data_IF_486336499704
#
_entry.id   IF_486336499704
#
_cell.length_a   1.000
_cell.length_b   1.000
_cell.length_c   1.000
_cell.angle_alpha   90.00
_cell.angle_beta   90.00
_cell.angle_gamma   90.00
#
_symmetry.space_group_name_H-M   'P 1'
#
loop_
_entity.id
_entity.type
_entity.pdbx_description
1 polymer ?
#
# COMPACT_ATOMS: atom_id res chain seq x y z
N UNK A 1 -14.32 -10.68 -3.84
CA UNK A 1 -13.70 -9.20 -3.81
C UNK A 1 -14.59 -8.29 -3.64
N UNK A 2 -15.71 -7.85 -4.53
CA UNK A 2 -16.79 -6.87 -4.60
C UNK A 2 -17.92 -7.04 -3.22
N UNK A 3 -18.37 -8.19 -2.68
CA UNK A 3 -19.14 -8.23 -1.59
C UNK A 3 -18.22 -7.60 -0.46
N UNK A 4 -16.59 -7.29 -0.30
CA UNK A 4 -16.16 -7.19 0.86
C UNK A 4 -16.56 -5.86 0.86
N UNK A 5 -16.30 -4.76 -0.19
CA UNK A 5 -16.29 -3.56 0.04
C UNK A 5 -18.11 -3.18 0.66
N UNK A 6 -18.87 -3.42 0.21
CA UNK A 6 -20.63 -3.63 0.74
C UNK A 6 -20.57 -3.75 2.05
N UNK A 7 -19.52 -4.87 2.81
CA UNK A 7 -19.93 -5.05 3.80
C UNK A 7 -19.76 -3.84 4.82
N UNK A 8 -20.62 -3.66 6.06
CA UNK A 8 -20.85 -2.49 7.16
C UNK A 8 -20.00 -2.84 7.99
N UNK A 9 -18.93 -2.55 8.67
CA UNK A 9 -18.32 -1.96 9.50
C UNK A 9 -18.48 -3.05 10.81
N UNK A 10 -18.05 -3.73 11.29
CA UNK A 10 -18.72 -4.79 12.41
C UNK A 10 -18.07 -4.22 13.41
N UNK A 11 -17.26 -3.23 13.40
CA UNK A 11 -16.58 -3.45 14.86
C UNK A 11 -15.71 -1.48 14.66
N UNK A 12 -15.44 -1.62 15.81
CA UNK A 12 -14.75 0.35 16.02
C UNK A 12 -13.11 0.70 14.92
N UNK A 13 -12.39 -0.73 15.10
CA UNK A 13 -11.56 -1.21 13.80
C UNK A 13 -11.80 -0.61 12.87
N UNK A 14 -12.73 -1.29 12.28
CA UNK A 14 -13.45 -1.21 10.52
C UNK A 14 -13.75 0.17 10.25
N UNK A 15 -14.70 0.56 11.25
CA UNK A 15 -14.97 2.32 11.56
C UNK A 15 -13.84 3.22 11.62
N UNK A 16 -12.61 3.45 12.25
CA UNK A 16 -11.65 3.75 12.10
C UNK A 16 -11.41 4.51 10.94
N UNK A 17 -11.04 2.58 9.82
CA UNK A 17 -10.57 2.86 8.36
C UNK A 17 -11.13 3.28 7.63
N UNK A 18 -13.07 3.50 7.47
CA UNK A 18 -13.58 4.28 7.22
C UNK A 18 -13.91 5.32 7.49
N UNK A 19 -13.43 6.06 8.55
CA UNK A 19 -13.40 7.31 8.87
C UNK A 19 -12.06 8.09 8.45
N UNK A 20 -11.07 6.99 7.82
CA UNK A 20 -10.05 7.81 7.34
C UNK A 20 -10.11 7.56 5.61
N UNK A 21 -11.38 6.85 5.13
CA UNK A 21 -11.21 7.13 4.03
C UNK A 21 -12.64 8.10 3.47
N UNK A 22 -13.71 8.46 4.29
CA UNK A 22 -14.49 9.95 4.32
C UNK A 22 -13.36 11.41 4.76
N UNK A 23 -12.34 11.07 5.39
CA UNK A 23 -11.38 12.05 5.57
C UNK A 23 -10.78 12.36 3.95
N UNK A 24 -9.85 11.30 3.61
CA UNK A 24 -9.34 11.46 1.90
C UNK A 24 -10.83 12.28 1.32
N UNK A 25 -11.81 11.54 1.27
CA UNK A 25 -12.86 11.98 0.29
C UNK A 25 -13.06 13.55 0.55
N UNK A 26 -13.45 13.99 2.03
CA UNK A 26 -13.41 15.19 2.06
C UNK A 26 -12.00 16.18 1.78
N UNK A 27 -11.06 15.19 2.18
CA UNK A 27 -9.44 16.00 1.87
C UNK A 27 -9.41 16.43 -0.02
N UNK A 28 -10.30 15.60 -0.81
CA UNK A 28 -10.08 15.84 -2.44
C UNK A 28 -10.63 17.79 -2.26
N UNK A 29 -11.71 17.57 -1.75
CA UNK A 29 -12.61 18.93 -1.93
C UNK A 29 -11.75 20.04 -1.43
N UNK A 30 -11.30 19.82 -0.18
CA UNK A 30 -10.23 20.86 0.41
C UNK A 30 -9.24 21.15 -0.06
N UNK A 31 -7.96 19.93 -0.52
CA UNK A 31 -6.77 20.02 -1.47
C UNK A 31 -7.49 21.16 -2.74
N UNK A 32 -8.16 20.65 -3.29
CA UNK A 32 -8.88 21.10 -4.66
C UNK A 32 -8.64 22.85 -4.57
N UNK A 33 -9.71 23.10 -3.31
CA UNK A 33 -9.61 24.39 -3.17
C UNK A 33 -8.57 25.41 -2.40
N UNK A 34 -8.17 24.14 -1.42
CA UNK A 34 -6.89 25.26 -1.01
C UNK A 34 -5.50 25.02 -1.84
N UNK A 35 -5.71 24.54 -2.53
CA UNK A 35 -4.10 24.01 -3.38
C UNK A 35 -3.78 24.05 -4.57
N UNK A 36 -5.72 23.99 -5.47
CA UNK A 36 -5.45 23.41 -6.81
C UNK A 36 -5.79 22.35 -6.91
N UNK A 37 -6.46 22.24 -8.45
CA UNK A 37 -7.25 21.02 -8.91
C UNK A 37 -6.12 19.39 -8.88
N UNK A 38 -5.02 20.04 -8.99
CA UNK A 38 -3.63 18.43 -9.05
C UNK A 38 -3.55 18.27 -7.51
N UNK A 39 -3.70 18.63 -6.66
CA UNK A 39 -3.71 17.99 -5.14
C UNK A 39 -5.24 17.39 -4.89
N UNK A 40 -5.64 17.94 -5.41
CA UNK A 40 -7.20 16.88 -5.58
C UNK A 40 -7.30 15.68 -6.04
N UNK A 41 -6.48 15.65 -7.19
CA UNK A 41 -6.45 14.56 -8.29
C UNK A 41 -5.31 13.29 -7.33
N UNK A 42 -4.27 14.42 -6.34
CA UNK A 42 -4.11 13.30 -5.82
C UNK A 42 -4.37 12.35 -4.58
N UNK A 43 -4.69 13.30 -4.16
CA UNK A 43 -6.42 13.03 -2.55
C UNK A 43 -6.94 11.83 -3.91
N UNK A 44 -7.77 11.95 -5.01
CA UNK A 44 -8.26 11.27 -5.46
C UNK A 44 -8.14 10.06 -5.75
N UNK A 45 -6.01 9.70 -6.19
CA UNK A 45 -5.61 8.20 -6.02
C UNK A 45 -5.75 7.70 -4.85
N UNK A 46 -5.27 8.50 -4.28
CA UNK A 46 -4.72 8.14 -2.43
C UNK A 46 -6.38 7.17 -2.44
N UNK A 47 -7.82 8.17 -2.36
CA UNK A 47 -8.70 7.45 -1.42
C UNK A 47 -9.34 6.28 -2.55
N UNK A 48 -9.09 5.96 -3.74
CA UNK A 48 -8.69 4.74 -5.17
C UNK A 48 -8.17 3.72 -4.20
N UNK A 49 -7.12 4.12 -3.60
CA UNK A 49 -5.99 3.33 -3.32
C UNK A 49 -5.94 2.61 -1.74
N UNK A 50 -6.66 3.42 -1.06
CA UNK A 50 -7.37 2.96 0.16
C UNK A 50 -8.39 1.79 0.20
N UNK A 51 -8.92 1.60 -1.26
CA UNK A 51 -10.36 0.50 -0.89
C UNK A 51 -9.26 -0.88 -1.28
N UNK A 52 -7.47 -0.75 -1.41
CA UNK A 52 -7.15 -1.92 -1.77
C UNK A 52 -6.91 -2.70 -0.60
N UNK A 53 -6.88 -2.47 0.68
CA UNK A 53 -6.79 -3.13 2.06
C UNK A 53 -8.07 -3.69 2.06
N UNK A 54 -9.68 -3.31 1.89
CA UNK A 54 -10.44 -3.78 2.04
C UNK A 54 -11.23 -4.93 1.00
N UNK A 55 -10.97 -4.46 -0.01
CA UNK A 55 -11.23 -5.51 -1.63
C UNK A 55 -10.23 -6.74 -1.45
N UNK A 56 -9.02 -7.01 -0.39
CA UNK A 56 -8.22 -8.01 -0.20
C UNK A 56 -8.87 -8.40 1.60
N UNK A 57 -9.67 -8.27 1.65
CA UNK A 57 -10.44 -8.32 3.20
C UNK A 57 -9.22 -8.51 4.66
N UNK A 58 -8.32 -7.57 4.31
CA UNK A 58 -6.95 -7.63 5.65
C UNK A 58 -7.47 -7.01 6.84
N UNK A 59 -6.86 -7.39 7.96
CA UNK A 59 -7.05 -7.12 9.26
C UNK A 59 -7.47 -5.30 9.11
N UNK A 60 -8.45 -5.38 9.86
CA UNK A 60 -8.22 -3.57 10.05
C UNK A 60 -7.41 -2.62 10.50
N UNK A 61 -6.34 -3.14 11.08
CA UNK A 61 -5.13 -2.15 11.45
C UNK A 61 -4.15 -2.28 10.55
N UNK A 62 -4.29 -3.18 9.40
CA UNK A 62 -3.21 -3.41 8.32
C UNK A 62 -4.05 -1.91 7.29
N UNK A 63 -5.25 -1.81 7.61
CA UNK A 63 -5.86 -1.18 6.80
C UNK A 63 -5.99 0.06 7.57
N UNK A 64 -6.05 0.59 8.27
CA UNK A 64 -5.33 1.74 9.15
C UNK A 64 -4.38 2.20 8.91
N UNK A 65 -3.55 1.07 9.18
CA UNK A 65 -2.29 1.59 9.15
C UNK A 65 -1.76 1.93 7.62
N UNK A 66 -2.16 1.62 6.50
CA UNK A 66 -2.10 1.99 5.36
C UNK A 66 -2.61 3.17 5.15
N UNK A 67 -4.24 3.41 5.91
CA UNK A 67 -4.43 4.89 5.43
C UNK A 67 -4.02 5.51 5.73
N UNK A 68 -3.05 6.05 7.05
CA UNK A 68 -2.82 6.83 7.79
C UNK A 68 -1.35 6.97 6.87
N UNK A 69 -0.91 5.70 6.38
CA UNK A 69 0.66 6.04 5.65
C UNK A 69 0.51 7.14 4.27
N UNK A 70 -0.84 6.79 3.93
CA UNK A 70 -0.92 7.54 2.61
C UNK A 70 -1.61 8.60 2.83
N UNK A 71 -2.03 8.99 3.80
CA UNK A 71 -2.84 10.55 3.88
C UNK A 71 -1.88 11.19 4.38
N UNK A 72 -0.70 10.43 5.01
CA UNK A 72 0.23 11.08 5.40
C UNK A 72 1.23 11.49 4.26
N UNK A 73 1.74 10.72 4.05
CA UNK A 73 2.36 10.51 2.60
C UNK A 73 1.65 11.82 1.35
N UNK A 74 0.34 11.67 1.34
CA UNK A 74 0.01 12.97 0.26
C UNK A 74 -0.08 14.44 0.82
N UNK A 75 -0.62 14.41 1.90
CA UNK A 75 -0.66 15.71 2.75
C UNK A 75 0.63 16.67 2.69
N UNK A 76 1.34 15.48 2.62
CA UNK A 76 3.36 16.26 2.92
C UNK A 76 3.57 16.73 1.08
N UNK A 77 3.12 15.87 0.29
CA UNK A 77 2.65 16.64 -0.64
C UNK A 77 2.42 17.97 -0.99
N UNK A 78 0.97 17.93 -0.51
CA UNK A 78 -0.10 18.96 -0.82
C UNK A 78 0.29 20.39 0.09
N UNK A 79 1.21 19.60 1.58
CA UNK A 79 1.41 21.05 2.11
C UNK A 79 3.31 21.52 1.38
N UNK A 80 3.98 20.89 0.49
CA UNK A 80 5.40 21.18 0.35
C UNK A 80 6.21 20.65 1.40
N UNK A 81 5.87 19.92 2.32
CA UNK A 81 6.63 18.96 3.13
C UNK A 81 8.10 18.34 2.32
N UNK A 82 8.18 18.09 1.81
CA UNK A 82 9.11 17.17 0.74
C UNK A 82 10.06 18.43 0.11
N UNK A 83 9.35 19.51 -0.07
CA UNK A 83 10.31 20.48 -0.25
C UNK A 83 11.26 21.37 0.63
N UNK A 84 9.92 22.00 1.70
CA UNK A 84 10.88 22.01 2.87
C UNK A 84 11.47 21.44 3.91
N UNK A 85 11.31 20.14 3.75
CA UNK A 85 12.37 19.41 5.15
C UNK A 85 12.39 18.13 4.08
N UNK A 86 13.69 18.55 3.60
CA UNK A 86 14.09 17.06 2.73
C UNK A 86 14.67 16.04 2.99
N UNK A 87 14.81 15.34 4.16
CA UNK A 87 14.76 14.31 4.96
C UNK A 87 13.70 13.45 5.43
N UNK A 88 12.56 14.13 5.29
CA UNK A 88 11.06 13.64 5.35
C UNK A 88 10.95 12.64 4.17
N UNK A 89 11.29 12.36 3.03
CA UNK A 89 10.99 11.57 2.24
C UNK A 89 11.51 10.42 1.79
N UNK A 90 12.58 10.60 2.86
CA UNK A 90 13.24 9.23 3.13
C UNK A 90 12.20 8.21 3.99
N UNK A 91 11.99 8.71 5.18
CA UNK A 91 11.21 7.52 6.05
C UNK A 91 9.71 7.53 5.35
N UNK A 92 9.55 8.19 4.05
CA UNK A 92 7.80 8.18 3.78
C UNK A 92 8.03 7.19 2.73
N UNK A 93 8.99 6.73 1.99
CA UNK A 93 9.21 5.84 0.74
C UNK A 93 9.49 5.02 1.51
N UNK A 94 10.45 4.62 2.95
CA UNK A 94 10.27 3.26 3.52
C UNK A 94 8.76 2.73 3.92
N UNK A 95 8.43 3.57 4.31
CA UNK A 95 6.98 2.66 5.18
C UNK A 95 6.21 2.31 3.84
N UNK A 96 5.83 4.02 2.96
CA UNK A 96 4.40 3.53 1.79
C UNK A 96 5.12 2.52 1.29
N UNK A 97 5.86 2.47 0.39
CA UNK A 97 6.74 1.20 -0.50
C UNK A 97 6.69 0.16 0.35
N UNK A 98 7.01 -0.07 1.36
CA UNK A 98 6.94 -1.42 2.00
C UNK A 98 5.34 -1.66 2.24
N UNK A 99 4.72 -0.86 2.28
CA UNK A 99 3.56 -1.14 2.57
C UNK A 99 2.79 -1.34 0.95
N UNK A 100 2.84 -0.96 0.36
CA UNK A 100 2.50 -0.85 -0.82
C UNK A 100 3.07 -2.43 -1.60
N UNK A 101 4.31 -2.44 -1.42
CA UNK A 101 4.74 -3.80 -1.99
C UNK A 101 4.57 -4.90 -1.30
N UNK A 102 4.12 -4.79 0.21
CA UNK A 102 3.28 -5.89 0.97
C UNK A 102 1.94 -6.22 0.13
N UNK A 103 0.91 -5.23 0.15
CA UNK A 103 -0.49 -5.25 -0.36
C UNK A 103 -0.06 -6.04 -2.00
N UNK A 104 0.97 -5.20 -2.95
CA UNK A 104 1.09 -6.09 -4.21
C UNK A 104 1.20 -7.50 -4.00
N UNK A 105 2.12 -7.99 -2.98
CA UNK A 105 2.79 -9.63 -2.51
C UNK A 105 1.49 -10.11 -2.72
N UNK A 106 0.45 -9.47 -1.68
CA UNK A 106 -0.54 -10.54 -1.35
C UNK A 106 -2.05 -10.32 -2.17
N UNK A 107 -2.04 -9.25 -3.10
CA UNK A 107 -2.66 -9.35 -4.67
C UNK A 107 -1.83 -10.33 -5.56
N UNK A 108 -0.52 -10.91 -5.88
CA UNK A 108 -0.49 -11.20 -6.72
C UNK A 108 -0.50 -12.77 -6.44
N UNK A 109 -0.58 -13.09 -5.03
CA UNK A 109 -0.41 -14.43 -4.45
C UNK A 109 -2.28 -15.00 -4.85
N UNK A 110 -3.01 -13.56 -4.32
CA UNK A 110 -4.58 -14.26 -4.27
C UNK A 110 -4.70 -14.06 -5.60
N UNK A 111 -3.84 -13.83 -6.85
CA UNK A 111 -4.90 -13.96 -7.84
C UNK A 111 -4.00 -15.18 -8.73
N UNK A 112 -2.92 -15.57 -8.10
CA UNK A 112 -2.20 -17.06 -8.73
C UNK A 112 -1.25 -16.92 -9.79
N UNK A 113 -0.63 -15.47 -9.73
CA UNK A 113 0.48 -14.72 -10.41
C UNK A 113 1.13 -15.06 -9.92
N UNK A 114 1.54 -15.08 -8.73
CA UNK A 114 2.77 -15.63 -7.76
C UNK A 114 2.49 -17.07 -6.87
N UNK A 115 3.22 -18.25 -6.85
CA UNK A 115 3.41 -19.13 -6.19
C UNK A 115 3.03 -18.54 -4.21
N UNK A 116 1.82 -20.02 -3.77
CA UNK A 116 1.63 -19.06 -2.76
C UNK A 116 2.79 -20.10 -1.83
N UNK A 117 3.34 -19.37 -0.98
CA UNK A 117 4.79 -19.29 0.04
C UNK A 117 4.72 -21.13 0.21
N UNK A 118 3.50 -21.46 0.99
CA UNK A 118 3.65 -22.92 1.47
C UNK A 118 3.47 -23.55 0.87
N UNK A 119 3.43 -23.48 -0.58
CA UNK A 119 3.97 -24.79 -1.67
C UNK A 119 5.20 -24.51 -1.73
N UNK A 120 6.04 -23.63 -1.02
CA UNK A 120 7.67 -23.80 -2.03
C UNK A 120 8.22 -23.96 -0.38
N UNK A 121 9.68 -24.75 -1.33
CA UNK A 121 10.84 -24.98 -0.49
C UNK A 121 11.20 -23.97 0.74
N UNK A 122 10.78 -22.95 0.49
CA UNK A 122 11.46 -21.66 1.49
C UNK A 122 10.33 -20.48 1.64
N UNK A 123 9.54 -20.73 2.37
CA UNK A 123 8.43 -20.23 2.47
C UNK A 123 8.76 -18.53 2.39
N UNK A 124 8.76 -18.45 3.47
CA UNK A 124 9.76 -17.52 3.94
C UNK A 124 10.81 -16.37 3.10
N UNK A 125 11.60 -16.87 2.63
CA UNK A 125 12.71 -16.33 1.57
C UNK A 125 11.68 -16.15 0.61
N UNK A 126 11.33 -17.26 0.03
CA UNK A 126 10.41 -16.53 -1.10
C UNK A 126 9.43 -14.91 -1.03
N UNK A 127 8.51 -15.25 -0.16
CA UNK A 127 8.09 -13.74 0.14
C UNK A 127 9.06 -12.72 0.56
N UNK A 128 9.78 -13.26 1.40
CA UNK A 128 10.92 -11.66 1.40
C UNK A 128 11.55 -11.58 0.64
N UNK A 129 11.92 -12.31 -0.99
CA UNK A 129 12.83 -11.94 -1.73
C UNK A 129 11.31 -10.83 -3.05
N UNK A 130 10.46 -12.27 -3.01
CA UNK A 130 9.79 -11.67 -4.21
C UNK A 130 8.71 -10.00 -3.66
N UNK A 131 9.12 -10.09 -2.34
CA UNK A 131 8.63 -8.21 -1.71
C UNK A 131 9.41 -7.85 -1.96
N UNK A 132 10.31 -7.72 -1.70
CA UNK A 132 11.49 -6.77 -1.95
C UNK A 132 12.02 -6.79 -3.33
N UNK A 133 11.80 -7.65 -4.14
CA UNK A 133 12.02 -6.95 -5.82
C UNK A 133 10.54 -6.31 -6.58
N UNK A 134 9.66 -6.70 -6.04
CA UNK A 134 8.31 -5.61 -6.34
C UNK A 134 8.23 -4.50 -5.78
N UNK A 135 9.09 -4.03 -4.15
CA UNK A 135 9.30 -3.17 -3.79
C UNK A 135 10.07 -2.18 -4.83
N UNK A 136 11.15 -2.88 -5.17
CA UNK A 136 12.10 -1.89 -5.86
C UNK A 136 11.17 -1.90 -7.47
N UNK A 137 10.53 -2.59 -7.90
CA UNK A 137 9.47 -2.71 -8.70
C UNK A 137 8.73 -1.15 -8.88
N UNK A 138 8.16 -1.16 -7.77
CA UNK A 138 6.98 -0.18 -7.38
C UNK A 138 7.94 1.34 -7.23
N UNK A 139 9.46 1.29 -6.57
CA UNK A 139 9.45 2.72 -6.57
C UNK A 139 10.31 2.61 -7.79
N UNK A 140 11.03 2.46 -8.88
CA UNK A 140 11.26 2.78 -10.14
C UNK A 140 10.01 3.36 -10.89
N UNK A 141 8.71 2.39 -10.33
CA UNK A 141 7.54 2.88 -11.01
C UNK A 141 6.86 4.93 -10.67
N UNK A 142 7.10 4.90 -9.26
CA UNK A 142 6.75 5.96 -8.40
C UNK A 142 8.10 6.93 -9.16
N UNK A 143 9.36 7.06 -9.01
CA UNK A 143 10.12 7.69 -9.37
C UNK A 143 9.87 8.15 -11.37
N UNK A 144 9.76 7.46 -12.05
CA UNK A 144 8.99 7.78 -13.64
C UNK A 144 7.24 8.63 -13.53
N UNK A 145 6.65 8.43 -12.57
CA UNK A 145 6.24 9.01 -12.05
C UNK A 145 5.72 10.68 -11.50
N UNK A 146 7.25 10.75 -11.18
CA UNK A 146 7.54 12.36 -10.59
C UNK A 146 8.39 12.48 -11.07
N UNK A 147 9.22 12.06 -12.19
CA UNK A 147 9.79 12.77 -13.52
C UNK A 147 8.98 13.08 -14.53
N UNK A 148 7.72 12.45 -14.64
CA UNK A 148 6.24 13.35 -15.37
C UNK A 148 5.98 14.01 -14.86
N UNK A 149 5.30 13.85 -13.03
CA UNK A 149 4.79 15.04 -13.16
C UNK A 149 5.61 16.64 -12.83
N UNK A 150 6.77 16.36 -12.63
CA UNK A 150 8.24 17.38 -12.95
C UNK A 150 7.78 17.74 -14.31
N UNK A 151 8.17 17.35 -15.47
CA UNK A 151 8.09 17.27 -16.93
C UNK A 151 7.27 17.81 -17.17
N UNK A 152 6.12 17.31 -17.02
CA UNK A 152 4.61 17.87 -17.75
C UNK A 152 3.70 18.34 -16.71
N UNK A 153 3.84 18.59 -15.67
CA UNK A 153 2.71 19.34 -14.46
C UNK A 153 3.21 20.32 -13.77
N UNK A 154 3.97 19.99 -13.13
CA UNK A 154 4.57 20.92 -11.90
C UNK A 154 5.87 20.84 -12.34
N UNK A 155 6.76 22.32 -11.98
CA UNK A 155 8.61 21.85 -11.97
C UNK A 155 8.99 22.22 -11.07
N UNK A 156 8.05 22.12 -9.40
CA UNK A 156 8.29 22.56 -8.38
C UNK A 156 8.20 21.02 -7.49
N UNK A 157 8.22 19.74 -8.48
CA UNK A 157 8.39 18.24 -7.92
C UNK A 157 9.32 17.87 -7.85
N UNK A 158 9.83 17.63 -6.67
CA UNK A 158 11.42 17.08 -6.63
C UNK A 158 12.02 16.28 -7.18
N UNK A 159 12.83 15.99 -8.13
CA UNK A 159 13.39 14.91 -8.93
C UNK A 159 15.14 15.70 -9.31
N UNK A 160 15.79 14.26 -8.71
CA UNK A 160 17.58 14.43 -8.51
C UNK A 160 17.77 13.03 -8.57
N UNK A 161 19.02 13.25 -9.25
CA UNK A 161 19.82 11.58 -9.11
C UNK A 161 19.97 10.91 -7.56
N UNK A 162 20.60 11.50 -7.07
CA UNK A 162 21.07 11.10 -5.12
C UNK A 162 19.48 10.96 -4.54
N UNK A 163 18.36 11.89 -4.93
CA UNK A 163 16.91 11.68 -4.94
C UNK A 163 16.07 10.00 -4.88
N UNK A 164 15.90 10.16 -6.15
CA UNK A 164 15.19 9.16 -6.94
C UNK A 164 16.88 7.52 -6.03
N UNK A 165 17.78 7.57 -6.16
CA UNK A 165 18.35 6.80 -5.52
C UNK A 165 18.07 6.05 -4.09
N UNK A 166 18.17 7.18 -3.23
CA UNK A 166 18.38 7.34 -1.62
C UNK A 166 16.60 6.25 -1.40
N UNK A 167 15.42 7.18 -2.67
CA UNK A 167 14.36 6.63 -2.03
C UNK A 167 14.13 5.56 -2.78
N UNK A 168 14.74 5.12 -4.17
CA UNK A 168 15.01 3.70 -4.13
C UNK A 168 15.19 2.36 -3.22
N UNK A 169 16.96 3.33 -2.51
CA UNK A 169 17.13 2.49 -1.38
C UNK A 169 16.17 2.25 -0.57
N UNK A 170 15.82 3.04 0.41
CA UNK A 170 14.73 3.51 1.87
C UNK A 170 13.54 2.85 0.99
N UNK A 171 13.08 2.89 -0.53
CA UNK A 171 11.63 2.42 -0.69
C UNK A 171 12.22 0.38 -0.27
N UNK A 172 13.26 0.40 -1.07
CA UNK A 172 13.63 -1.45 -1.28
C UNK A 172 13.65 -1.87 0.21
N UNK A 173 14.40 -1.13 1.04
CA UNK A 173 14.19 -1.77 2.57
C UNK A 173 13.25 -1.73 3.70
N UNK A 174 12.51 -0.73 2.98
CA UNK A 174 10.92 -0.76 3.41
C UNK A 174 10.88 -1.86 3.06
N UNK A 175 10.53 -2.34 1.71
CA UNK A 175 10.02 -3.79 1.43
C UNK A 175 10.26 -5.09 1.45
N UNK A 176 11.54 -5.12 1.76
CA UNK A 176 12.66 -5.96 2.60
C UNK A 176 11.86 -6.14 3.78
N UNK A 177 12.20 -5.26 4.48
CA UNK A 177 11.34 -5.44 6.16
C UNK A 177 10.01 -5.61 6.26
N UNK A 178 8.92 -5.31 5.05
CA UNK A 178 7.35 -5.79 4.96
C UNK A 178 7.31 -7.17 4.47
N UNK A 179 7.97 -7.73 3.79
CA UNK A 179 8.36 -9.24 3.19
C UNK A 179 8.81 -9.98 4.57
N UNK A 180 9.81 -9.54 5.39
CA UNK A 180 10.08 -10.59 6.85
C UNK A 180 9.08 -10.54 7.37
N UNK A 181 8.18 -9.05 7.87
CA UNK A 181 6.94 -8.87 8.82
C UNK A 181 5.61 -9.37 7.91
N UNK A 182 5.71 -10.38 6.87
CA UNK A 182 4.47 -10.89 6.06
C UNK A 182 3.51 -11.40 6.64
N UNK A 183 3.91 -12.31 7.53
CA UNK A 183 2.98 -12.99 8.11
C UNK A 183 1.73 -12.43 9.50
N UNK A 184 2.46 -11.42 9.69
CA UNK A 184 1.91 -10.54 10.89
C UNK A 184 1.02 -10.01 10.27
N UNK A 185 0.95 -9.46 8.74
CA UNK A 185 -0.05 -8.59 8.23
C UNK A 185 -1.19 -9.62 7.28
N UNK A 186 -1.16 -10.97 7.54
CA UNK A 186 -1.76 -12.02 6.88
C UNK A 186 -2.71 -12.86 7.94
N UNK A 187 -2.12 -12.72 9.03
CA UNK A 187 -2.67 -13.50 10.12
C UNK A 187 -4.36 -13.17 10.42
N UNK A 188 -4.80 -13.54 9.46
CA UNK A 188 -6.28 -13.34 10.06
C UNK A 188 -7.53 -13.44 8.48
N UNK A 189 -7.02 -13.67 7.40
CA UNK A 189 -7.68 -14.04 6.25
C UNK A 189 -7.40 -14.56 5.15
N UNK A 190 -6.37 -16.06 5.42
CA UNK A 190 -6.21 -16.86 4.66
C UNK A 190 -6.91 -18.09 5.19
N UNK A 191 -6.04 -18.55 6.58
CA UNK A 191 -6.75 -19.28 7.29
C UNK A 191 -8.17 -19.63 6.95
N UNK A 192 -9.08 -19.00 7.32
CA UNK A 192 -10.46 -18.68 7.38
C UNK A 192 -10.97 -19.31 5.83
N UNK A 193 -10.47 -19.55 4.50
CA UNK A 193 -10.90 -19.64 2.97
C UNK A 193 -10.61 -21.02 2.72
N UNK A 194 -10.11 -22.01 3.20
CA UNK A 194 -9.91 -22.87 3.19
C UNK A 194 -11.53 -23.84 3.17
N UNK A 195 -11.82 -24.56 2.26
CA UNK A 195 -13.42 -25.45 2.32
C UNK A 195 -12.38 -26.50 3.34
N UNK A 196 -12.83 -26.75 5.01
CA UNK A 196 -12.41 -28.21 4.88
C UNK A 196 -13.04 -29.24 4.14
N UNK A 197 -12.49 -29.79 3.20
CA UNK A 197 -13.16 -30.87 2.17
C UNK A 197 -13.30 -32.03 3.68
N UNK A 198 -14.13 -31.82 4.31
CA UNK A 198 -14.34 -33.07 5.18
C UNK A 198 -15.46 -33.93 4.48
N UNK A 199 -14.20 -34.68 3.42
CA UNK A 199 -14.90 -36.04 2.97
C UNK A 199 -14.35 -37.16 3.63
N UNK A 200 -15.31 -37.32 5.08
CA UNK A 200 -15.75 -38.38 5.70
C UNK A 200 -14.62 -39.60 5.13
N UNK A 201 -14.00 -40.10 5.71
CA UNK A 201 -13.45 -41.70 6.19
C UNK A 201 -14.79 -42.66 5.85
N UNK A 202 -14.69 -43.09 4.82
CA UNK A 202 -16.16 -44.27 5.05
C UNK A 202 -15.24 -45.24 4.59
N UNK A 203 -14.42 -45.81 5.35
CA UNK A 203 -13.88 -47.17 5.41
C UNK A 203 -15.18 -48.31 5.22
N UNK A 204 -16.11 -49.04 4.20
CA UNK A 204 -16.31 -50.45 4.46
C UNK A 204 -17.07 -50.64 3.30
#
# INVERSE_FOLDING_TARGET
>A
MIQTLLRRPSGIAETAADVLRALAVVGIIVASVGWGPLSGVSLAVVAVGMLVPRLLGLRASVDIAFGIVVLVAVWSSVLDIYITTRWWDLPVHFITNGLCAALLYIVLVQLRIVADPDSLPRPMLSTVVVTTALGFGLGVIWEVFEWVGHTFLDPAIFVGYTDSIGDLAWGGAGALLAGCCMTYLTDGSVSARAPRDSLTDTEA
#
